data_IF_253061497200
#
_entry.id   IF_253061497200
#
_cell.length_a   1.000
_cell.length_b   1.000
_cell.length_c   1.000
_cell.angle_alpha   90.00
_cell.angle_beta   90.00
_cell.angle_gamma   90.00
#
_symmetry.space_group_name_H-M   'P 1'
#
loop_
_entity.id
_entity.type
_entity.pdbx_description
1 polymer ?
#
# COMPACT_ATOMS: atom_id res chain seq x y z
N UNK A 1 -16.85 -98.22 -31.61
CA UNK A 1 -17.46 -97.56 -30.12
C UNK A 1 -16.18 -96.56 -29.75
N UNK A 2 -14.91 -96.62 -30.32
CA UNK A 2 -13.52 -96.18 -29.74
C UNK A 2 -13.37 -94.84 -30.68
N UNK A 3 -13.99 -94.32 -31.55
CA UNK A 3 -13.53 -92.95 -32.52
C UNK A 3 -14.24 -91.85 -31.96
N UNK A 4 -15.37 -92.13 -31.10
CA UNK A 4 -16.31 -90.73 -30.76
C UNK A 4 -15.99 -90.12 -29.40
N UNK A 5 -15.59 -91.38 -29.08
CA UNK A 5 -15.22 -90.82 -27.36
C UNK A 5 -13.62 -89.73 -27.40
N UNK A 6 -12.88 -90.48 -28.26
CA UNK A 6 -11.35 -89.51 -28.58
C UNK A 6 -11.59 -88.50 -28.90
N UNK A 7 -12.93 -87.93 -29.79
CA UNK A 7 -13.28 -86.85 -30.45
C UNK A 7 -13.90 -85.68 -29.32
N UNK A 8 -14.65 -86.80 -28.35
CA UNK A 8 -15.25 -85.82 -27.10
C UNK A 8 -14.55 -85.10 -26.09
N UNK A 9 -12.97 -86.09 -25.79
CA UNK A 9 -12.07 -86.03 -24.76
C UNK A 9 -10.83 -84.69 -25.35
N UNK A 10 -11.11 -84.44 -26.83
CA UNK A 10 -10.35 -83.45 -26.91
C UNK A 10 -11.61 -82.38 -27.20
N UNK A 11 -12.42 -82.21 -27.60
CA UNK A 11 -12.90 -81.36 -27.69
C UNK A 11 -13.43 -80.78 -25.67
N UNK A 12 -13.49 -81.77 -25.24
CA UNK A 12 -13.55 -81.21 -23.95
C UNK A 12 -11.90 -80.82 -23.40
N UNK A 13 -10.90 -81.54 -23.89
CA UNK A 13 -10.02 -80.69 -23.36
C UNK A 13 -9.17 -79.32 -23.99
N UNK A 14 -9.87 -78.77 -25.67
CA UNK A 14 -9.87 -77.88 -26.08
C UNK A 14 -10.84 -76.74 -25.53
N UNK A 15 -11.95 -77.06 -24.82
CA UNK A 15 -13.01 -76.35 -24.06
C UNK A 15 -12.24 -75.82 -23.08
N UNK A 16 -11.64 -76.82 -21.85
CA UNK A 16 -11.31 -76.53 -21.14
C UNK A 16 -10.29 -75.54 -21.50
N UNK A 17 -8.88 -75.63 -22.40
CA UNK A 17 -7.77 -74.64 -22.30
C UNK A 17 -8.18 -73.19 -23.02
N UNK A 18 -9.24 -73.16 -23.32
CA UNK A 18 -10.17 -72.02 -23.46
C UNK A 18 -11.76 -71.29 -22.79
N UNK A 19 -11.79 -71.87 -21.86
CA UNK A 19 -12.15 -71.53 -20.34
C UNK A 19 -10.74 -71.12 -19.36
N UNK A 20 -10.25 -71.22 -18.96
CA UNK A 20 -8.75 -70.79 -18.50
C UNK A 20 -7.78 -69.43 -19.57
N UNK A 21 -7.80 -70.08 -20.66
CA UNK A 21 -7.41 -68.69 -21.03
C UNK A 21 -8.75 -67.47 -21.04
N UNK A 22 -9.68 -67.55 -21.19
CA UNK A 22 -10.58 -66.59 -21.14
C UNK A 22 -10.69 -66.21 -19.45
N UNK A 23 -10.53 -66.80 -18.51
CA UNK A 23 -10.48 -67.27 -17.28
C UNK A 23 -9.26 -65.78 -16.89
N UNK A 24 -7.65 -66.01 -17.55
CA UNK A 24 -6.60 -65.24 -17.33
C UNK A 24 -6.99 -63.67 -18.32
N UNK A 25 -7.86 -63.77 -19.56
CA UNK A 25 -8.04 -62.79 -20.17
C UNK A 25 -9.12 -61.61 -19.27
N UNK A 26 -9.88 -62.34 -18.71
CA UNK A 26 -10.87 -61.48 -17.75
C UNK A 26 -9.93 -61.01 -16.07
N UNK A 27 -9.18 -61.94 -15.75
CA UNK A 27 -8.44 -61.20 -14.71
C UNK A 27 -7.30 -59.96 -15.26
N UNK A 28 -6.65 -59.90 -16.86
CA UNK A 28 -5.90 -59.11 -17.07
C UNK A 28 -6.65 -57.91 -17.02
N UNK A 29 -7.98 -58.36 -17.61
CA UNK A 29 -9.19 -56.63 -17.77
C UNK A 29 -9.29 -56.34 -16.94
N UNK A 30 -9.57 -56.88 -15.46
CA UNK A 30 -10.22 -56.11 -14.20
C UNK A 30 -8.70 -55.76 -13.47
N UNK A 31 -7.99 -55.75 -13.62
CA UNK A 31 -6.26 -55.19 -13.26
C UNK A 31 -6.06 -54.08 -13.93
N UNK A 32 -6.31 -53.71 -15.53
CA UNK A 32 -6.71 -52.50 -16.63
C UNK A 32 -7.52 -51.69 -15.90
N UNK A 33 -8.86 -52.06 -15.85
CA UNK A 33 -9.85 -51.05 -15.30
C UNK A 33 -9.20 -50.79 -14.22
N UNK A 34 -8.68 -51.76 -12.49
CA UNK A 34 -8.29 -51.08 -11.66
C UNK A 34 -6.96 -49.50 -11.84
N UNK A 35 -5.98 -50.42 -12.66
CA UNK A 35 -5.06 -49.32 -12.99
C UNK A 35 -5.90 -47.74 -13.70
N UNK A 36 -6.27 -47.91 -14.30
CA UNK A 36 -7.59 -46.94 -15.16
C UNK A 36 -8.08 -46.26 -14.05
N UNK A 37 -8.72 -46.45 -12.83
CA UNK A 37 -9.58 -45.94 -11.63
C UNK A 37 -8.57 -45.20 -11.01
N UNK A 38 -7.27 -45.93 -10.94
CA UNK A 38 -6.23 -45.51 -9.88
C UNK A 38 -5.64 -43.88 -10.95
N UNK A 39 -5.35 -44.09 -12.33
CA UNK A 39 -5.28 -42.98 -13.10
C UNK A 39 -6.12 -41.71 -12.98
N UNK A 40 -7.14 -41.89 -13.07
CA UNK A 40 -8.17 -41.52 -12.83
C UNK A 40 -8.10 -40.46 -11.62
N UNK A 41 -8.03 -41.03 -10.47
CA UNK A 41 -7.81 -40.30 -8.56
C UNK A 41 -6.53 -39.24 -8.58
N UNK A 42 -5.90 -40.13 -9.55
CA UNK A 42 -4.14 -39.52 -9.63
C UNK A 42 -4.50 -37.59 -10.71
N UNK A 43 -5.24 -37.83 -11.65
CA UNK A 43 -5.56 -36.79 -12.78
C UNK A 43 -6.14 -35.67 -12.04
N UNK A 44 -7.41 -36.41 -11.11
CA UNK A 44 -8.10 -35.60 -10.24
C UNK A 44 -7.64 -34.75 -9.42
N UNK A 45 -6.91 -35.24 -8.60
CA UNK A 45 -5.65 -34.87 -7.14
C UNK A 45 -5.33 -33.52 -7.68
N UNK A 46 -4.24 -33.92 -9.10
CA UNK A 46 -3.46 -32.91 -9.98
C UNK A 46 -4.19 -31.76 -10.43
N UNK A 47 -5.39 -31.83 -10.52
CA UNK A 47 -6.09 -30.72 -11.21
C UNK A 47 -6.67 -29.86 -9.73
N UNK A 48 -6.93 -31.12 -8.89
CA UNK A 48 -7.36 -29.86 -7.11
C UNK A 48 -6.27 -29.58 -6.64
N UNK A 49 -4.94 -29.79 -6.37
CA UNK A 49 -3.29 -29.31 -6.52
C UNK A 49 -3.13 -27.81 -7.01
N UNK A 50 -3.62 -28.01 -8.58
CA UNK A 50 -3.42 -26.80 -9.43
C UNK A 50 -4.00 -25.81 -8.85
N UNK A 51 -5.79 -26.13 -8.96
CA UNK A 51 -6.21 -25.16 -8.32
C UNK A 51 -6.19 -24.65 -7.20
N UNK A 52 -5.55 -24.99 -5.97
CA UNK A 52 -5.03 -24.76 -4.71
C UNK A 52 -3.61 -23.57 -4.76
N UNK A 53 -2.47 -24.06 -5.73
CA UNK A 53 -1.60 -23.30 -5.73
C UNK A 53 -2.04 -21.86 -6.88
N UNK A 54 -3.02 -21.79 -7.70
CA UNK A 54 -3.10 -20.60 -8.09
C UNK A 54 -3.90 -19.91 -7.42
N UNK A 55 -4.76 -20.35 -6.34
CA UNK A 55 -5.69 -19.85 -5.07
C UNK A 55 -4.56 -19.11 -4.39
N UNK A 56 -3.62 -20.12 -4.18
CA UNK A 56 -2.59 -19.59 -2.95
C UNK A 56 -1.10 -18.15 -3.60
N UNK A 57 -1.09 -18.41 -5.17
CA UNK A 57 -0.95 -16.78 -5.61
C UNK A 57 -1.51 -15.94 -5.72
N UNK A 58 -2.74 -16.63 -5.78
CA UNK A 58 -3.17 -14.46 -6.36
C UNK A 58 -3.49 -14.07 -4.73
N UNK A 59 -3.48 -14.71 -3.50
CA UNK A 59 -3.48 -14.41 -2.41
C UNK A 59 -2.35 -13.89 -1.76
N UNK A 60 -0.87 -14.10 -2.18
CA UNK A 60 -0.11 -13.88 -2.37
C UNK A 60 0.35 -12.60 -2.98
N UNK A 61 -0.11 -12.31 -4.14
CA UNK A 61 -0.12 -10.82 -5.48
C UNK A 61 -0.88 -10.02 -4.04
N UNK A 62 -2.03 -10.42 -3.96
CA UNK A 62 -2.87 -9.51 -3.23
C UNK A 62 -2.24 -8.69 -1.99
N UNK A 63 -1.62 -9.83 -0.93
CA UNK A 63 -0.95 -9.31 -0.23
C UNK A 63 0.70 -8.38 -0.45
N UNK A 64 1.19 -8.72 -1.03
CA UNK A 64 2.07 -8.19 -1.97
C UNK A 64 1.98 -6.72 -2.41
N UNK A 65 0.57 -6.61 -3.14
CA UNK A 65 -0.38 -4.89 -3.66
C UNK A 65 -0.39 -4.61 -2.35
N UNK A 66 -1.19 -5.43 -1.02
CA UNK A 66 -1.22 -4.16 -0.17
C UNK A 66 -0.35 -4.01 0.53
N UNK A 67 0.55 -4.65 0.97
CA UNK A 67 2.08 -4.42 1.37
C UNK A 67 2.68 -3.06 0.50
N UNK A 68 2.99 -2.66 -0.74
CA UNK A 68 3.03 -2.16 -1.53
C UNK A 68 2.05 -0.49 -1.09
N UNK A 69 0.77 -0.96 -1.40
CA UNK A 69 0.48 0.65 -1.07
C UNK A 69 0.22 1.10 0.38
N UNK A 70 0.58 0.28 1.41
CA UNK A 70 0.69 0.88 3.10
C UNK A 70 2.26 1.46 3.18
N UNK A 71 3.06 0.76 2.04
CA UNK A 71 4.64 2.07 2.19
C UNK A 71 4.27 3.15 1.72
N UNK A 72 3.38 2.93 0.54
CA UNK A 72 3.12 4.24 -0.54
C UNK A 72 2.47 5.17 0.78
N UNK A 73 1.02 4.52 0.90
CA UNK A 73 0.43 5.57 1.82
C UNK A 73 1.51 6.39 3.29
N UNK A 74 2.28 5.42 3.92
CA UNK A 74 3.01 5.89 4.81
C UNK A 74 4.09 6.54 4.47
N UNK A 75 4.37 7.06 2.94
CA UNK A 75 5.79 7.68 2.67
C UNK A 75 4.51 9.03 2.55
N UNK A 76 3.14 9.05 1.59
CA UNK A 76 2.65 10.01 1.66
C UNK A 76 2.20 11.25 3.55
N UNK A 77 2.01 10.34 3.81
CA UNK A 77 1.53 10.76 5.56
C UNK A 77 2.99 11.43 5.67
N UNK A 78 3.78 10.97 5.85
CA UNK A 78 5.15 11.26 6.36
C UNK A 78 5.88 13.03 5.71
N UNK A 79 5.57 12.76 4.31
CA UNK A 79 5.68 13.62 3.66
C UNK A 79 4.86 15.18 4.20
N UNK A 80 3.19 15.15 4.38
CA UNK A 80 2.49 15.94 4.61
C UNK A 80 3.06 16.64 5.79
N UNK A 81 3.54 15.21 6.87
CA UNK A 81 3.80 16.05 8.47
C UNK A 81 5.22 16.90 7.82
N UNK A 82 6.07 16.31 7.24
CA UNK A 82 7.40 17.02 7.28
C UNK A 82 7.00 18.16 6.69
N UNK A 83 6.30 18.54 5.15
CA UNK A 83 5.81 19.40 4.99
C UNK A 83 5.44 20.33 5.73
N UNK A 84 4.14 20.01 6.46
CA UNK A 84 3.65 21.12 7.58
C UNK A 84 4.64 22.10 8.92
N UNK A 85 5.49 20.95 9.12
CA UNK A 85 6.27 21.08 10.48
C UNK A 85 7.15 22.18 9.58
N UNK A 86 8.06 21.83 8.24
CA UNK A 86 8.57 23.07 7.71
C UNK A 86 8.08 24.55 7.81
N UNK A 87 6.55 24.47 6.83
CA UNK A 87 5.92 25.46 7.09
C UNK A 87 5.66 26.06 7.93
N UNK A 88 4.93 25.81 9.17
CA UNK A 88 4.88 26.12 9.95
C UNK A 88 6.42 27.00 10.48
N UNK A 89 7.61 25.88 10.45
CA UNK A 89 8.77 26.75 11.12
C UNK A 89 8.79 27.94 10.55
N UNK A 90 9.09 28.07 9.26
CA UNK A 90 9.34 29.01 7.90
C UNK A 90 8.39 30.42 8.63
N UNK A 91 7.10 30.27 8.80
CA UNK A 91 5.87 31.11 9.05
C UNK A 91 6.49 31.53 10.29
N UNK A 92 6.57 30.92 11.59
CA UNK A 92 6.59 31.60 12.95
C UNK A 92 8.45 32.24 12.85
N UNK A 93 9.16 31.49 11.98
CA UNK A 93 10.47 32.42 12.34
C UNK A 93 10.40 33.86 11.15
N UNK A 94 9.70 33.80 9.95
CA UNK A 94 9.38 34.78 9.50
C UNK A 94 8.67 35.70 10.25
N UNK A 95 7.81 35.66 10.69
CA UNK A 95 6.68 36.33 11.52
C UNK A 95 7.62 36.94 12.70
N UNK A 96 7.94 36.22 13.59
CA UNK A 96 9.09 36.82 14.58
C UNK A 96 10.03 37.41 14.13
N UNK A 97 10.58 37.58 12.75
CA UNK A 97 11.73 38.76 12.17
C UNK A 97 10.98 39.71 11.98
N UNK A 98 10.01 39.15 11.34
CA UNK A 98 9.23 40.83 11.06
C UNK A 98 8.62 41.59 12.22
N UNK A 99 8.32 40.89 13.10
CA UNK A 99 7.86 41.71 14.39
C UNK A 99 9.32 42.36 15.06
N UNK A 100 10.56 41.81 15.33
CA UNK A 100 11.53 41.91 15.67
C UNK A 100 11.87 43.47 15.06
N UNK A 101 11.97 43.57 14.00
CA UNK A 101 11.82 44.26 12.79
C UNK A 101 11.18 45.40 13.00
N UNK A 102 9.84 45.38 13.38
CA UNK A 102 8.93 45.93 13.64
C UNK A 102 9.52 46.91 14.73
N UNK A 103 9.73 46.25 15.83
CA UNK A 103 9.87 47.11 17.00
C UNK A 103 11.41 47.56 17.29
N UNK A 104 12.41 47.33 16.36
CA UNK A 104 13.74 48.16 16.13
C UNK A 104 13.25 49.42 15.24
N UNK A 105 12.74 49.41 14.24
CA UNK A 105 12.08 50.58 13.38
C UNK A 105 11.34 51.71 13.54
N UNK A 106 10.21 51.04 14.72
CA UNK A 106 8.93 52.09 15.02
C UNK A 106 9.31 52.39 16.61
N UNK A 107 10.06 53.29 16.79
CA UNK A 107 10.00 53.62 18.19
C UNK A 107 9.10 54.10 18.88
N UNK A 108 7.48 54.76 18.51
CA UNK A 108 6.33 54.57 18.89
C UNK A 108 5.30 53.69 19.21
N UNK A 109 6.01 52.21 18.31
CA UNK A 109 5.76 50.96 18.31
C UNK A 109 6.67 50.35 19.72
N UNK A 110 7.26 50.40 19.94
CA UNK A 110 8.27 50.14 21.20
C UNK A 110 7.89 50.65 22.43
N UNK A 111 7.58 52.39 22.36
CA UNK A 111 7.05 52.47 23.51
C UNK A 111 5.64 52.10 24.35
N UNK A 112 4.43 51.80 23.06
CA UNK A 112 3.32 51.11 23.00
C UNK A 112 3.43 50.15 24.25
N UNK A 113 4.57 48.97 23.70
CA UNK A 113 4.45 47.41 24.14
C UNK A 113 5.22 47.84 25.21
N UNK A 114 6.46 49.12 25.57
CA UNK A 114 6.20 49.51 27.50
C UNK A 114 5.27 50.21 28.21
N UNK A 115 4.19 50.72 27.85
CA UNK A 115 3.38 51.47 28.73
C UNK A 115 2.38 50.21 28.46
N UNK A 116 2.23 49.45 27.60
CA UNK A 116 1.56 48.12 28.04
C UNK A 116 1.42 47.20 29.23
N UNK A 117 3.35 47.00 29.58
CA UNK A 117 3.58 46.10 29.95
C UNK A 117 3.52 46.79 31.34
N UNK A 118 3.98 48.23 31.77
CA UNK A 118 3.77 49.14 32.84
C UNK A 118 2.44 48.63 33.15
N UNK A 119 1.48 48.92 32.60
CA UNK A 119 -0.20 49.26 32.71
C UNK A 119 -0.45 47.53 33.50
N UNK A 120 -0.18 46.53 33.13
CA UNK A 120 -0.39 45.14 32.80
C UNK A 120 0.44 45.04 34.63
N UNK A 121 1.25 45.55 34.86
CA UNK A 121 2.62 45.31 36.15
C UNK A 121 1.71 46.23 36.82
N UNK A 122 1.42 47.33 36.58
CA UNK A 122 0.09 48.43 37.53
C UNK A 122 -0.99 47.82 37.68
N UNK A 123 -1.62 46.61 37.74
CA UNK A 123 -2.98 45.76 37.62
C UNK A 123 -4.34 46.40 37.18
N UNK A 124 -4.01 46.73 35.90
CA UNK A 124 -4.98 47.49 34.80
C UNK A 124 -5.00 46.13 33.72
N UNK A 125 -6.06 45.87 33.73
CA UNK A 125 -6.61 44.86 32.28
C UNK A 125 -5.55 45.07 31.33
N UNK A 126 -4.96 44.08 30.73
CA UNK A 126 -4.07 44.21 29.65
C UNK A 126 -4.91 44.55 28.61
N UNK A 127 -4.43 45.56 27.77
CA UNK A 127 -4.44 45.39 26.23
C UNK A 127 -4.69 44.22 25.64
N UNK A 128 -4.78 44.62 23.84
CA UNK A 128 -4.47 43.51 23.31
C UNK A 128 -2.80 43.98 22.93
N UNK A 129 -2.05 42.44 23.47
CA UNK A 129 -0.60 42.37 23.58
C UNK A 129 -0.01 43.00 21.99
N UNK A 130 1.05 44.35 22.00
CA UNK A 130 1.07 45.36 20.44
C UNK A 130 1.79 44.01 20.11
N UNK A 131 2.86 43.23 20.70
CA UNK A 131 3.20 42.23 19.71
C UNK A 131 2.52 40.94 19.22
N UNK A 132 1.69 40.04 20.02
CA UNK A 132 0.88 39.61 19.75
C UNK A 132 -0.15 40.11 18.20
N UNK A 133 -0.63 41.39 18.42
CA UNK A 133 -1.21 42.15 17.45
C UNK A 133 -0.22 41.80 16.05
N UNK A 134 0.61 42.27 16.30
CA UNK A 134 1.43 41.94 15.12
C UNK A 134 2.11 41.45 14.49
N UNK A 135 2.59 40.58 15.13
CA UNK A 135 2.35 39.03 14.85
C UNK A 135 1.43 38.42 13.82
N UNK A 136 0.04 38.50 14.62
CA UNK A 136 -1.33 38.40 13.97
C UNK A 136 -1.39 39.26 12.53
N UNK A 137 -1.14 40.22 12.78
CA UNK A 137 -1.31 40.96 11.57
C UNK A 137 -0.43 40.25 10.42
N UNK A 138 1.11 40.38 10.43
CA UNK A 138 1.91 39.95 9.73
C UNK A 138 1.53 38.52 9.31
N UNK A 139 1.06 37.45 10.05
CA UNK A 139 0.53 36.11 9.32
C UNK A 139 -0.41 35.65 8.88
N UNK A 140 -1.78 37.34 9.01
CA UNK A 140 -2.92 37.43 8.15
C UNK A 140 -2.43 38.11 7.06
N UNK A 141 -1.16 38.15 6.56
CA UNK A 141 -0.85 39.16 4.95
C UNK A 141 0.23 38.16 4.61
N UNK A 142 0.48 36.90 5.56
CA UNK A 142 1.31 35.64 4.68
C UNK A 142 -0.28 34.85 3.99
N UNK A 143 -0.77 35.15 4.40
CA UNK A 143 -2.09 34.22 4.30
C UNK A 143 -2.08 33.70 2.57
N UNK A 144 -1.89 32.39 2.06
CA UNK A 144 -2.06 31.94 0.93
C UNK A 144 -0.35 32.08 0.01
N UNK A 145 0.22 32.63 1.34
CA UNK A 145 1.52 32.42 0.58
C UNK A 145 2.17 31.59 0.92
N UNK A 146 2.78 30.53 0.14
CA UNK A 146 4.30 29.59 0.62
C UNK A 146 5.37 30.12 0.43
N UNK A 147 5.96 30.07 1.82
CA UNK A 147 8.03 30.73 1.87
C UNK A 147 8.30 29.85 0.46
N UNK A 148 9.45 30.93 0.35
CA UNK A 148 10.34 29.94 -0.97
C UNK A 148 10.62 28.73 -0.19
N UNK A 149 11.18 28.84 0.47
CA UNK A 149 12.71 27.40 1.63
C UNK A 149 11.29 26.48 1.62
N UNK A 150 10.08 26.60 1.75
CA UNK A 150 9.41 25.20 2.32
C UNK A 150 8.63 25.37 0.89
N UNK A 151 8.59 25.85 -0.14
CA UNK A 151 8.66 25.80 -1.49
C UNK A 151 9.62 24.71 -2.06
N UNK A 152 11.00 25.48 -1.91
CA UNK A 152 11.99 24.19 -2.51
C UNK A 152 11.80 22.76 -2.08
N UNK A 153 11.82 22.55 -0.34
CA UNK A 153 11.43 21.66 0.67
C UNK A 153 11.16 20.24 -0.18
N UNK A 154 9.33 21.25 -0.18
CA UNK A 154 8.48 20.49 -0.56
C UNK A 154 8.41 19.69 -2.29
N UNK A 155 9.45 20.96 -3.25
CA UNK A 155 9.89 20.07 -4.18
C UNK A 155 10.47 18.92 -4.22
N UNK A 156 11.71 19.18 -3.57
CA UNK A 156 12.94 17.88 -2.86
C UNK A 156 12.19 16.73 -2.78
N UNK A 157 11.25 16.96 -1.82
CA UNK A 157 9.96 15.96 -1.14
C UNK A 157 9.39 15.07 -1.73
N UNK A 158 8.90 15.56 -2.73
CA UNK A 158 8.19 15.16 -4.32
C UNK A 158 9.28 14.60 -5.08
N UNK A 159 10.10 15.15 -5.46
CA UNK A 159 11.32 14.28 -6.32
C UNK A 159 11.91 12.99 -6.08
N UNK A 160 12.15 12.85 -4.36
CA UNK A 160 12.06 11.65 -3.32
C UNK A 160 11.30 10.87 -3.19
N UNK A 161 9.93 11.73 -3.24
CA UNK A 161 8.69 10.11 -3.41
C UNK A 161 8.52 9.65 -4.88
N UNK A 162 8.50 10.57 -5.44
CA UNK A 162 8.72 10.40 -7.21
C UNK A 162 9.45 8.61 -7.31
N UNK A 163 11.03 9.20 -6.90
CA UNK A 163 11.88 8.05 -7.25
C UNK A 163 11.47 6.71 -6.12
N UNK A 164 11.08 6.63 -5.46
CA UNK A 164 10.92 5.49 -4.95
C UNK A 164 9.48 5.08 -5.09
N UNK A 165 8.97 5.81 -5.85
CA UNK A 165 7.78 5.00 -6.31
C UNK A 165 7.92 4.33 -7.96
N UNK A 166 8.84 5.46 -8.64
CA UNK A 166 9.57 4.54 -9.67
C UNK A 166 10.32 3.36 -9.65
N UNK A 167 11.08 2.96 -7.82
CA UNK A 167 11.89 1.98 -7.42
C UNK A 167 11.35 0.80 -7.44
N UNK A 168 9.89 1.14 -7.27
CA UNK A 168 8.22 -0.08 -6.52
C UNK A 168 7.87 -0.18 -8.06
N UNK A 169 8.21 0.35 -9.16
CA UNK A 169 7.15 -0.11 -10.83
C UNK A 169 5.68 0.70 -10.60
N UNK A 170 5.88 1.94 -9.76
CA UNK A 170 4.74 2.77 -9.68
C UNK A 170 4.26 4.14 -10.40
N UNK A 171 4.10 4.32 -11.74
CA UNK A 171 4.27 5.32 -12.37
C UNK A 171 3.51 6.56 -11.78
N UNK A 172 3.38 7.26 -10.66
CA UNK A 172 2.84 8.82 -10.12
C UNK A 172 3.09 9.91 -10.57
N UNK A 173 2.22 10.01 -11.65
CA UNK A 173 2.29 11.90 -12.31
C UNK A 173 1.36 12.48 -11.26
N UNK A 174 2.67 13.23 -10.37
CA UNK A 174 2.01 14.04 -9.15
C UNK A 174 1.68 14.98 -10.14
N UNK A 175 0.45 15.55 -10.19
CA UNK A 175 -0.48 16.33 -10.78
C UNK A 175 0.30 17.73 -9.86
N UNK A 176 0.76 18.84 -10.52
CA UNK A 176 0.93 19.77 -9.79
C UNK A 176 -0.02 20.88 -9.19
N UNK A 177 -1.35 20.28 -9.02
CA UNK A 177 -2.38 20.50 -8.60
C UNK A 177 -2.49 20.33 -6.83
N UNK A 178 -1.45 20.91 -6.04
CA UNK A 178 -1.63 21.30 -4.81
C UNK A 178 -2.63 22.33 -4.75
N UNK A 179 -4.04 22.07 -4.46
CA UNK A 179 -4.79 23.11 -4.08
C UNK A 179 -4.99 23.20 -2.14
N UNK A 180 -3.74 24.21 -1.68
CA UNK A 180 -4.00 24.33 -0.20
C UNK A 180 -4.84 24.81 0.51
N UNK A 181 -6.04 25.35 -0.43
CA UNK A 181 -7.19 25.11 0.04
C UNK A 181 -8.28 23.95 0.29
N UNK A 182 -8.08 23.04 0.48
CA UNK A 182 -8.04 21.88 1.65
C UNK A 182 -7.67 21.19 2.26
N UNK A 183 -6.60 21.72 2.86
CA UNK A 183 -6.05 21.16 4.05
C UNK A 183 -6.71 22.09 4.92
N UNK A 184 -8.00 22.22 5.34
CA UNK A 184 -8.53 23.37 6.36
C UNK A 184 -9.68 22.32 6.53
N UNK A 185 -9.77 21.23 7.47
CA UNK A 185 -10.91 20.83 8.24
C UNK A 185 -10.43 21.46 9.82
#
# INVERSE_FOLDING_TARGET
>A
MGSVKAEWDKIAEAESKNVLRLQGDIAASKDKIEVLGEMDAVYDGHAAMVERYKAALLNEKKALDRAHYAKVLDAVVEMERSSHDKLYTSMVESATANVRAAFEEDKKLAKSAMDDAIATLSGKPPAQDVVSAQFASYMKSQKGKMPDDVAAAIKEDQENFKKMTEGMGITYDVGTNYNWSAVRG
#
